data_IF_429627909182
#
_entry.id   IF_429627909182
#
_cell.length_a   1.000
_cell.length_b   1.000
_cell.length_c   1.000
_cell.angle_alpha   90.00
_cell.angle_beta   90.00
_cell.angle_gamma   90.00
#
_symmetry.space_group_name_H-M   'P 1'
#
loop_
_entity.id
_entity.type
_entity.pdbx_description
1 polymer ?
#
# COMPACT_ATOMS: atom_id res chain seq x y z
N UNK A 1 -18.61 -29.63 -27.51
CA UNK A 1 -18.56 -29.88 -25.81
C UNK A 1 -16.89 -30.19 -26.06
N UNK A 2 -16.08 -29.71 -25.53
CA UNK A 2 -14.62 -30.47 -25.18
C UNK A 2 -14.13 -29.32 -24.09
N UNK A 3 -14.73 -30.42 -22.79
CA UNK A 3 -14.24 -30.07 -20.91
C UNK A 3 -12.73 -29.24 -20.62
N UNK A 4 -13.12 -28.02 -20.16
CA UNK A 4 -11.68 -27.01 -19.82
C UNK A 4 -11.61 -27.57 -18.31
N UNK A 5 -10.48 -28.35 -17.92
CA UNK A 5 -10.66 -28.35 -16.68
C UNK A 5 -9.03 -28.74 -16.62
N UNK A 6 -7.98 -27.70 -15.25
CA UNK A 6 -6.99 -27.61 -14.92
C UNK A 6 -6.09 -26.99 -15.26
N UNK A 7 -5.57 -25.54 -14.86
CA UNK A 7 -4.62 -25.65 -14.50
C UNK A 7 -4.53 -24.71 -13.73
N UNK A 8 -5.06 -24.54 -12.39
CA UNK A 8 -4.23 -23.21 -11.11
C UNK A 8 -3.55 -23.61 -10.60
N UNK A 9 -2.25 -22.69 -11.34
CA UNK A 9 -0.68 -23.02 -11.06
C UNK A 9 -0.62 -22.07 -9.99
N UNK A 10 -0.33 -22.25 -8.84
CA UNK A 10 -0.09 -21.63 -7.70
C UNK A 10 1.61 -20.78 -8.26
N UNK A 11 1.19 -19.53 -8.67
CA UNK A 11 1.82 -18.59 -8.75
C UNK A 11 1.67 -17.46 -7.59
N UNK A 12 1.74 -17.73 -6.46
CA UNK A 12 2.31 -16.55 -5.37
C UNK A 12 3.87 -17.20 -4.90
N UNK A 13 4.17 -16.23 -5.44
CA UNK A 13 5.69 -16.02 -4.93
C UNK A 13 6.50 -15.24 -6.03
N UNK A 14 6.56 -15.06 -7.53
CA UNK A 14 7.55 -14.21 -8.08
C UNK A 14 7.34 -13.52 -9.40
N UNK A 15 6.29 -13.41 -9.56
CA UNK A 15 5.53 -12.91 -11.47
C UNK A 15 4.91 -11.49 -11.26
N UNK A 16 5.63 -11.13 -9.90
CA UNK A 16 4.85 -9.33 -9.91
C UNK A 16 6.18 -8.41 -10.34
N UNK A 17 7.31 -9.10 -10.20
CA UNK A 17 8.24 -8.12 -10.65
C UNK A 17 8.54 -6.97 -11.56
N UNK A 18 7.64 -7.11 -12.98
CA UNK A 18 7.42 -7.05 -14.45
C UNK A 18 6.32 -6.10 -14.47
N UNK A 19 5.73 -5.76 -13.55
CA UNK A 19 4.48 -4.40 -13.69
C UNK A 19 4.99 -2.97 -13.70
N UNK A 20 5.40 -2.64 -15.20
CA UNK A 20 5.63 -1.26 -15.38
C UNK A 20 4.56 -0.52 -15.31
N UNK A 21 5.06 1.60 -14.88
CA UNK A 21 3.68 2.08 -14.40
C UNK A 21 2.86 2.62 -15.32
N UNK A 22 2.95 2.22 -16.56
CA UNK A 22 1.51 2.40 -17.07
C UNK A 22 0.33 1.10 -17.32
N UNK A 23 1.15 -0.06 -16.75
CA UNK A 23 -0.19 -0.94 -16.38
C UNK A 23 -0.77 -0.67 -15.37
N UNK A 24 -0.31 -0.26 -14.25
CA UNK A 24 -0.96 -0.07 -13.09
C UNK A 24 -2.24 0.96 -13.43
N UNK A 25 -2.54 1.50 -14.90
CA UNK A 25 -3.57 2.65 -14.84
C UNK A 25 -4.50 1.82 -15.63
N UNK A 26 -4.58 0.51 -15.88
CA UNK A 26 -5.39 0.12 -17.45
C UNK A 26 -5.83 -1.12 -16.58
N UNK A 27 -5.90 -1.88 -15.54
CA UNK A 27 -6.82 -3.02 -15.27
C UNK A 27 -7.05 -3.32 -14.19
N UNK A 28 -6.79 -2.43 -13.07
CA UNK A 28 -6.54 -2.67 -11.39
C UNK A 28 -7.25 -2.96 -10.49
N UNK A 29 -8.55 -2.57 -10.18
CA UNK A 29 -9.75 -2.31 -10.04
C UNK A 29 -9.99 -4.16 -9.49
N UNK A 30 -10.57 -4.72 -10.66
CA UNK A 30 -10.94 -6.02 -10.70
C UNK A 30 -9.66 -7.21 -10.45
N UNK A 31 -8.89 -6.76 -10.77
CA UNK A 31 -7.70 -7.50 -10.98
C UNK A 31 -6.93 -7.86 -8.93
N UNK A 32 -7.13 -6.60 -8.38
CA UNK A 32 -6.67 -6.12 -7.29
C UNK A 32 -7.76 -6.83 -5.70
N UNK A 33 -9.11 -6.68 -6.38
CA UNK A 33 -9.52 -6.96 -5.28
C UNK A 33 -9.80 -8.99 -5.43
N UNK A 34 -9.90 -9.20 -6.60
CA UNK A 34 -9.58 -10.44 -7.00
C UNK A 34 -8.46 -11.28 -6.39
N UNK A 35 -7.48 -10.68 -6.10
CA UNK A 35 -6.09 -11.09 -5.77
C UNK A 35 -5.97 -10.89 -4.24
N UNK A 36 -7.00 -9.86 -3.84
CA UNK A 36 -6.88 -9.40 -2.10
C UNK A 36 -7.70 -10.11 -1.16
N UNK A 37 -9.04 -10.04 -1.81
CA UNK A 37 -10.15 -11.51 -1.30
C UNK A 37 -9.48 -12.47 -1.23
N UNK A 38 -8.58 -13.20 -1.81
CA UNK A 38 -8.19 -14.61 -1.46
C UNK A 38 -7.15 -14.52 -0.37
N UNK A 39 -6.60 -13.16 0.30
CA UNK A 39 -5.55 -13.40 1.38
C UNK A 39 -6.25 -12.63 2.91
N UNK A 40 -6.57 -13.65 3.47
CA UNK A 40 -6.82 -13.34 4.66
C UNK A 40 -5.87 -11.88 5.53
N UNK A 41 -6.45 -10.57 6.36
CA UNK A 41 -5.79 -9.63 6.76
C UNK A 41 -5.21 -9.83 7.76
N UNK A 42 -4.77 -11.63 8.74
CA UNK A 42 -3.53 -11.28 9.26
C UNK A 42 -2.44 -11.57 8.38
N UNK A 43 -2.16 -12.42 6.98
CA UNK A 43 -1.09 -12.60 6.13
C UNK A 43 -0.90 -11.02 5.71
N UNK A 44 -2.18 -10.10 4.97
CA UNK A 44 -1.64 -8.67 4.57
C UNK A 44 -0.56 -8.02 5.84
N UNK A 45 -1.61 -7.93 6.55
CA UNK A 45 -0.81 -7.18 7.94
C UNK A 45 0.53 -7.84 8.21
N UNK A 46 1.23 -9.26 8.07
CA UNK A 46 2.51 -9.81 8.12
C UNK A 46 3.07 -9.33 6.94
N UNK A 47 2.60 -9.10 5.53
CA UNK A 47 3.03 -8.73 4.50
C UNK A 47 3.70 -7.10 5.04
N UNK A 48 2.85 -6.28 5.80
CA UNK A 48 2.86 -4.95 5.50
C UNK A 48 4.45 -4.56 6.40
N UNK A 49 4.33 -5.39 7.82
CA UNK A 49 5.20 -5.79 8.86
C UNK A 49 7.02 -5.98 8.15
N UNK A 50 6.78 -6.78 7.50
CA UNK A 50 7.77 -7.44 6.81
C UNK A 50 8.52 -6.52 5.46
N UNK A 51 8.14 -5.79 4.75
CA UNK A 51 7.77 -4.41 4.40
C UNK A 51 8.78 -3.47 5.02
N UNK A 52 7.89 -3.13 5.98
CA UNK A 52 8.47 -2.30 6.99
C UNK A 52 9.75 -2.38 7.62
N UNK A 53 10.36 -3.62 7.62
CA UNK A 53 11.54 -3.23 7.90
C UNK A 53 12.52 -3.78 7.01
N UNK A 54 12.23 -4.41 5.64
CA UNK A 54 12.79 -4.43 4.37
C UNK A 54 13.21 -2.70 3.65
N UNK A 55 11.82 -1.81 4.08
CA UNK A 55 12.07 -0.39 3.50
C UNK A 55 13.29 0.27 4.59
N UNK A 56 13.08 0.15 5.97
CA UNK A 56 13.73 0.50 6.79
C UNK A 56 15.07 0.54 7.07
N UNK A 57 15.56 -0.86 6.55
CA UNK A 57 16.77 -1.37 6.45
C UNK A 57 17.41 -0.36 5.21
N UNK A 58 16.58 -0.26 3.91
CA UNK A 58 17.13 0.18 2.79
C UNK A 58 17.23 1.60 3.22
N UNK A 59 16.55 2.60 3.66
CA UNK A 59 16.14 3.85 3.73
C UNK A 59 17.67 4.09 4.98
N UNK A 60 17.67 3.09 5.62
CA UNK A 60 18.85 3.54 6.90
C UNK A 60 20.27 3.62 5.78
N UNK A 61 20.56 2.44 4.92
CA UNK A 61 21.49 2.45 4.16
C UNK A 61 21.75 3.55 2.71
N UNK A 62 20.86 4.28 2.76
CA UNK A 62 20.39 5.36 1.37
C UNK A 62 20.94 6.10 1.83
N UNK A 63 22.03 7.27 1.28
CA UNK A 63 22.50 8.23 1.11
C UNK A 63 21.90 9.23 1.37
N UNK A 64 21.14 10.24 1.76
CA UNK A 64 20.53 11.51 1.98
C UNK A 64 20.71 12.27 0.90
N UNK A 65 19.80 12.18 -0.08
CA UNK A 65 19.40 13.23 -1.37
C UNK A 65 18.31 14.12 -1.52
N UNK A 66 18.41 15.22 -2.63
CA UNK A 66 17.09 15.59 -3.13
C UNK A 66 15.90 14.80 -3.47
N UNK A 67 16.35 13.58 -4.48
CA UNK A 67 15.83 12.78 -5.49
C UNK A 67 15.25 11.42 -4.61
N UNK A 68 15.88 11.33 -3.25
CA UNK A 68 15.64 10.23 -2.21
C UNK A 68 14.46 10.68 -1.05
N UNK A 69 14.50 12.02 -1.06
CA UNK A 69 14.18 12.61 0.00
C UNK A 69 12.85 12.46 -0.93
N UNK A 70 12.56 13.10 -1.56
CA UNK A 70 11.67 13.44 -2.44
C UNK A 70 10.41 12.10 -2.80
N UNK A 71 11.13 10.97 -2.67
CA UNK A 71 10.12 9.67 -2.89
C UNK A 71 9.79 9.06 -1.68
N UNK A 72 10.21 9.42 -0.58
CA UNK A 72 10.23 8.66 0.89
C UNK A 72 9.55 9.73 1.12
N UNK A 73 9.11 11.27 1.16
CA UNK A 73 8.11 11.55 1.55
C UNK A 73 6.95 11.58 0.89
N UNK A 74 7.20 11.20 -0.53
CA UNK A 74 5.64 10.63 -1.18
C UNK A 74 5.14 9.29 -0.57
N UNK A 75 6.21 8.16 -0.30
CA UNK A 75 5.65 7.28 0.19
C UNK A 75 4.93 6.94 1.42
N UNK A 76 5.37 8.15 2.08
CA UNK A 76 4.78 8.45 3.32
C UNK A 76 3.16 8.90 3.15
N UNK A 77 3.26 10.40 2.34
CA UNK A 77 2.45 10.93 1.91
C UNK A 77 0.93 9.78 1.64
N UNK A 78 1.17 8.61 0.23
CA UNK A 78 0.90 8.14 0.03
C UNK A 78 -0.26 7.36 1.41
N UNK A 79 0.52 6.71 1.97
CA UNK A 79 0.33 5.94 3.18
C UNK A 79 -0.51 6.22 4.26
N UNK A 80 -0.33 7.68 4.45
CA UNK A 80 -1.08 8.10 5.16
C UNK A 80 -2.01 8.90 4.49
N UNK A 81 -2.35 9.05 3.73
CA UNK A 81 -3.49 9.15 2.54
C UNK A 81 -4.56 8.11 2.95
N UNK A 82 -3.87 6.62 2.55
CA UNK A 82 -4.65 5.81 2.31
C UNK A 82 -5.20 5.11 3.75
N UNK A 83 -4.63 5.21 4.81
CA UNK A 83 -4.94 5.40 6.23
C UNK A 83 -6.16 5.87 6.36
N UNK A 84 -6.48 7.38 5.94
CA UNK A 84 -7.48 8.55 6.07
C UNK A 84 -8.28 7.21 5.51
N UNK A 85 -8.67 6.79 4.12
CA UNK A 85 -9.37 5.84 3.28
C UNK A 85 -9.83 4.55 4.29
N UNK A 86 -8.79 4.01 4.81
CA UNK A 86 -8.79 2.67 5.26
C UNK A 86 -10.00 3.05 7.08
N UNK A 87 -9.86 4.23 7.50
CA UNK A 87 -10.91 4.38 8.65
C UNK A 87 -12.02 4.44 8.01
N UNK A 88 -12.37 4.76 6.79
CA UNK A 88 -13.80 4.56 6.27
C UNK A 88 -14.61 3.61 6.93
N UNK A 89 -13.58 2.69 6.77
CA UNK A 89 -14.12 1.04 7.58
C UNK A 89 -14.40 0.96 8.72
N UNK A 90 -13.89 1.51 9.49
CA UNK A 90 -14.25 2.03 10.95
C UNK A 90 -15.47 2.75 11.41
N UNK A 91 -16.21 3.79 10.30
CA UNK A 91 -16.81 4.20 10.11
C UNK A 91 -16.58 6.02 10.28
N UNK A 92 -15.68 6.55 10.10
CA UNK A 92 -14.70 7.76 9.72
C UNK A 92 -15.44 8.15 8.43
N UNK A 93 -15.84 9.84 8.19
CA UNK A 93 -16.18 10.02 7.33
C UNK A 93 -15.29 9.83 6.20
N UNK A 94 -16.03 9.83 4.57
CA UNK A 94 -15.17 9.21 3.44
C UNK A 94 -14.79 10.98 3.13
N UNK A 95 -13.44 11.68 3.14
CA UNK A 95 -12.75 12.57 2.44
C UNK A 95 -12.55 12.58 1.26
N UNK A 96 -13.00 12.66 -0.18
CA UNK A 96 -12.66 12.77 -1.56
C UNK A 96 -11.52 13.89 -1.28
N UNK A 97 -10.27 13.50 -1.14
CA UNK A 97 -8.70 14.97 -1.40
C UNK A 97 -7.70 14.05 -2.02
N UNK A 98 -6.74 14.70 -1.97
CA UNK A 98 -5.29 14.77 -2.32
C UNK A 98 -4.45 14.07 -1.61
N UNK A 99 -3.50 13.16 -1.88
CA UNK A 99 -2.11 12.69 -0.72
C UNK A 99 -1.35 13.85 -0.86
N UNK A 100 -1.12 14.78 -1.67
CA UNK A 100 -0.26 16.20 -1.46
C UNK A 100 -0.51 16.79 0.34
N UNK A 101 -1.82 16.81 0.59
CA UNK A 101 -1.76 17.23 1.92
C UNK A 101 -1.40 16.54 3.03
N UNK A 102 -1.24 15.43 2.93
CA UNK A 102 -0.18 13.95 3.82
C UNK A 102 1.24 13.89 4.02
N UNK A 103 1.90 14.79 3.10
CA UNK A 103 2.77 14.37 2.73
C UNK A 103 4.12 15.17 3.37
N UNK A 104 5.09 14.69 4.75
CA UNK A 104 5.91 15.16 5.32
C UNK A 104 6.65 16.51 4.56
N UNK A 105 6.84 17.51 5.39
CA UNK A 105 7.42 18.50 4.66
C UNK A 105 8.65 18.43 4.12
N UNK A 106 8.83 19.08 3.75
CA UNK A 106 9.94 19.09 2.43
C UNK A 106 11.38 19.04 2.99
N UNK A 107 11.14 20.33 3.96
CA UNK A 107 12.61 20.03 4.79
C UNK A 107 12.72 19.49 6.24
N UNK A 108 11.93 17.80 6.09
CA UNK A 108 11.95 17.30 7.13
C UNK A 108 13.14 16.63 7.05
N UNK A 109 13.80 16.67 8.15
CA UNK A 109 15.04 16.06 8.69
C UNK A 109 15.24 14.57 7.97
N UNK A 110 16.19 13.91 7.71
CA UNK A 110 16.29 12.36 7.24
C UNK A 110 15.84 11.33 7.92
N UNK A 111 16.02 11.63 8.88
CA UNK A 111 16.22 10.77 9.93
C UNK A 111 14.86 10.95 11.01
N UNK A 112 13.97 12.01 10.78
CA UNK A 112 12.99 12.13 11.08
C UNK A 112 11.81 11.78 9.90
N UNK A 113 12.09 11.41 8.89
CA UNK A 113 11.64 10.59 8.19
C UNK A 113 11.49 9.74 8.12
N UNK A 114 12.05 8.80 8.59
CA UNK A 114 12.53 7.17 9.07
C UNK A 114 11.81 6.44 10.27
N UNK A 115 11.69 7.80 11.15
CA UNK A 115 10.85 7.95 12.09
C UNK A 115 9.54 7.78 12.01
N UNK A 116 9.03 9.00 10.63
CA UNK A 116 7.69 9.21 10.57
C UNK A 116 7.39 7.94 9.35
N UNK A 117 7.81 7.29 8.84
CA UNK A 117 7.76 6.64 8.29
C UNK A 117 7.45 4.64 8.99
N UNK A 118 7.96 5.07 10.07
CA UNK A 118 7.80 3.66 10.87
C UNK A 118 6.41 3.79 11.84
N UNK A 119 6.45 5.33 12.12
CA UNK A 119 5.00 5.61 12.77
C UNK A 119 3.95 5.44 11.79
N UNK A 120 3.88 5.59 10.81
CA UNK A 120 2.95 5.42 9.98
C UNK A 120 2.59 4.14 9.41
N UNK A 121 3.29 3.26 9.49
CA UNK A 121 3.42 1.87 9.13
C UNK A 121 3.12 1.07 9.93
N UNK A 122 3.11 1.45 11.77
CA UNK A 122 2.91 0.46 13.01
C UNK A 122 0.83 1.58 12.84
N UNK A 123 0.70 2.32 12.71
CA UNK A 123 -0.54 3.09 12.81
C UNK A 123 -1.32 2.20 11.47
N UNK A 124 -1.14 1.90 9.66
CA UNK A 124 -1.40 1.33 9.19
C UNK A 124 -1.91 -0.08 9.46
N UNK A 125 -0.85 -0.96 10.07
CA UNK A 125 -1.40 -2.00 10.75
C UNK A 125 -2.22 -2.00 11.88
N UNK A 126 -2.08 -1.53 12.31
CA UNK A 126 -3.14 -1.17 13.49
C UNK A 126 -4.50 -0.93 13.22
N UNK A 127 -4.51 -0.16 11.90
CA UNK A 127 -5.78 0.20 11.55
C UNK A 127 -6.46 -1.37 11.02
N UNK A 128 -5.98 -1.56 10.08
CA UNK A 128 -5.69 -3.08 9.64
C UNK A 128 -6.21 -4.11 10.36
N UNK A 129 -5.78 -4.35 12.25
CA UNK A 129 -6.15 -4.99 12.80
C UNK A 129 -7.65 -4.77 13.60
N UNK A 130 -8.02 -3.33 13.23
CA UNK A 130 -9.06 -3.26 13.41
C UNK A 130 -10.33 -3.47 13.08
N UNK A 131 -9.83 -3.04 11.48
CA UNK A 131 -10.73 -3.65 10.36
C UNK A 131 -11.09 -5.14 10.14
N UNK A 132 -9.62 -5.87 10.60
CA UNK A 132 -10.27 -7.38 11.23
C UNK A 132 -11.01 -7.52 11.95
N UNK A 133 -11.40 -6.72 12.19
CA UNK A 133 -12.76 -7.49 13.55
C UNK A 133 -14.14 -6.37 13.72
N UNK A 134 -14.35 -6.27 12.28
CA UNK A 134 -15.28 -5.44 11.74
C UNK A 134 -16.01 -6.67 10.72
N UNK A 135 -17.53 -6.80 10.39
CA UNK A 135 -18.21 -7.41 9.81
C UNK A 135 -18.54 -6.78 8.54
N UNK A 136 -18.00 -6.81 7.17
CA UNK A 136 -18.14 -6.41 5.90
C UNK A 136 -18.15 -5.31 6.02
N UNK A 137 -16.49 -4.82 6.05
CA UNK A 137 -16.28 -3.53 5.75
C UNK A 137 -16.76 -2.67 4.04
N UNK A 138 -16.85 -1.59 4.00
CA UNK A 138 -17.67 -1.14 2.57
C UNK A 138 -16.48 -1.38 1.77
N UNK A 139 -17.12 -1.12 0.39
CA UNK A 139 -15.65 -0.91 -0.79
C UNK A 139 -15.46 0.82 -0.69
N UNK A 140 -14.34 1.05 -0.60
CA UNK A 140 -13.56 2.79 -0.18
C UNK A 140 -13.11 3.28 -1.77
N UNK A 141 -13.66 4.23 -2.14
CA UNK A 141 -13.23 4.76 -3.07
C UNK A 141 -11.28 5.25 -3.51
N UNK A 142 -11.26 5.03 -4.68
CA UNK A 142 -9.59 5.53 -4.95
C UNK A 142 -9.82 6.77 -5.88
N UNK A 143 -9.24 7.73 -5.46
CA UNK A 143 -9.07 8.52 -6.77
C UNK A 143 -8.67 7.93 -8.12
N UNK A 144 -8.40 7.26 -8.71
CA UNK A 144 -7.93 6.66 -9.95
C UNK A 144 -8.49 5.31 -10.24
N UNK A 145 -8.60 4.48 -9.11
CA UNK A 145 -8.73 3.12 -9.34
C UNK A 145 -9.60 3.00 -9.10
N UNK A 146 -10.54 3.34 -8.89
CA UNK A 146 -12.15 3.10 -8.18
C UNK A 146 -12.34 2.43 -7.01
N UNK A 147 -13.24 1.70 -6.69
CA UNK A 147 -13.68 1.50 -5.54
C UNK A 147 -12.95 0.00 -5.29
N UNK A 148 -12.38 -0.07 -4.50
CA UNK A 148 -11.13 -0.85 -4.01
C UNK A 148 -11.50 -1.47 -2.32
N UNK A 149 -11.39 -2.86 -2.16
CA UNK A 149 -12.09 -3.50 -0.90
C UNK A 149 -10.63 -2.71 0.03
N UNK A 150 -10.87 -3.22 1.71
CA UNK A 150 -10.11 -3.22 2.49
C UNK A 150 -8.59 -3.55 2.18
N UNK A 151 -8.71 -5.18 1.92
CA UNK A 151 -7.79 -5.92 1.41
C UNK A 151 -6.84 -5.16 0.35
N UNK A 152 -7.57 -4.55 -0.73
CA UNK A 152 -7.36 -4.24 -2.04
C UNK A 152 -6.23 -2.70 -1.62
N UNK A 153 -6.96 -2.26 -1.10
CA UNK A 153 -6.15 -0.93 -0.50
C UNK A 153 -4.39 -1.21 0.35
N UNK A 154 -4.56 -2.40 1.36
CA UNK A 154 -3.19 -2.65 2.00
C UNK A 154 -2.63 -3.02 1.01
N UNK A 155 -3.02 -3.73 -0.32
CA UNK A 155 -1.97 -4.39 -1.09
C UNK A 155 -1.49 -3.29 -1.96
N UNK A 156 -2.60 -2.08 -2.43
CA UNK A 156 -1.93 -0.87 -3.11
C UNK A 156 -0.64 -0.38 -2.60
N UNK A 157 -1.09 -0.16 -0.50
CA UNK A 157 -0.44 0.32 -0.10
C UNK A 157 1.14 0.00 0.19
N UNK A 158 1.21 -0.94 -0.34
CA UNK A 158 2.41 -2.05 -0.07
C UNK A 158 3.14 -2.20 -1.56
N UNK A 159 2.39 -2.69 -2.57
CA UNK A 159 3.22 -2.20 -3.63
C UNK A 159 3.82 -0.91 -4.43
N UNK A 160 2.88 -0.29 -3.87
CA UNK A 160 3.25 1.04 -4.18
C UNK A 160 4.64 1.66 -3.59
N UNK A 161 4.86 1.22 -2.05
CA UNK A 161 6.08 1.80 -0.96
C UNK A 161 6.83 0.67 -1.72
N UNK A 162 7.12 -0.44 -2.34
CA UNK A 162 7.73 -0.98 -3.12
C UNK A 162 8.42 -0.57 -4.51
N UNK A 163 7.53 -0.31 -5.52
CA UNK A 163 7.20 0.06 -6.51
C UNK A 163 8.30 1.00 -6.96
N UNK A 164 7.75 2.43 -5.88
CA UNK A 164 8.65 3.41 -5.31
C UNK A 164 10.30 3.83 -4.84
N UNK A 165 10.15 2.67 -4.02
CA UNK A 165 11.26 2.85 -3.30
C UNK A 165 12.98 1.84 -4.49
N UNK A 166 12.57 1.00 -5.64
CA UNK A 166 13.21 0.76 -6.31
C UNK A 166 13.43 2.16 -6.98
N UNK A 167 13.38 3.10 -6.97
CA UNK A 167 13.90 4.49 -7.62
C UNK A 167 14.73 4.99 -6.69
N UNK A 168 14.98 4.35 -5.43
CA UNK A 168 16.52 5.28 -4.80
C UNK A 168 17.26 5.12 -5.06
N UNK A 169 18.05 5.94 -5.51
CA UNK A 169 19.81 6.72 -5.74
C UNK A 169 20.46 6.09 -4.62
#
# INVERSE_FOLDING_TARGET
MKTITKLMAVAAGFGMALYHEQVIKTAVPPVLNLVAEQRDMALLTELLRQSAEKIYHKVKAAEPNSHNHQIFTHIIGIERWGQNRLKVALGEPLVMDEYNGYRPARERAWDALIDDFVKTRQETIAIAKQIARTSSPPLIPHNTLGDLSVEAWLMYLQLHADGELYKFK
#
